data_IF_511502025766
#
_entry.id   IF_511502025766
#
_cell.length_a   1.000
_cell.length_b   1.000
_cell.length_c   1.000
_cell.angle_alpha   90.00
_cell.angle_beta   90.00
_cell.angle_gamma   90.00
#
_symmetry.space_group_name_H-M   'P 1'
#
loop_
_entity.id
_entity.type
_entity.pdbx_description
1 polymer ?
#
# COMPACT_ATOMS: atom_id res chain seq x y z
N UNK A 1 -28.56 44.82 17.96
CA UNK A 1 -28.62 42.74 17.73
C UNK A 1 -27.36 42.40 17.91
N UNK A 2 -26.94 42.00 19.12
CA UNK A 2 -25.42 41.41 19.50
C UNK A 2 -25.62 39.68 18.94
N UNK A 3 -24.82 39.14 17.82
CA UNK A 3 -24.43 37.97 17.14
C UNK A 3 -23.48 37.60 18.42
N UNK A 4 -23.49 36.94 19.73
CA UNK A 4 -22.80 36.53 20.62
C UNK A 4 -23.62 35.25 20.89
N UNK A 5 -23.95 34.32 19.91
CA UNK A 5 -24.02 32.68 20.15
C UNK A 5 -23.10 31.86 19.22
N UNK A 6 -21.99 32.18 20.11
CA UNK A 6 -20.57 31.05 20.55
C UNK A 6 -20.89 29.78 20.89
N UNK A 7 -20.82 28.78 20.83
CA UNK A 7 -21.64 27.60 21.56
C UNK A 7 -20.68 27.25 22.78
N UNK A 8 -20.99 27.99 23.53
CA UNK A 8 -20.63 28.10 25.43
C UNK A 8 -21.70 27.43 26.39
N UNK A 9 -23.01 27.41 25.53
CA UNK A 9 -24.03 26.69 26.29
C UNK A 9 -24.63 25.81 25.95
N UNK A 10 -23.51 24.47 25.39
CA UNK A 10 -23.89 23.23 25.21
C UNK A 10 -23.35 22.76 26.95
N UNK A 11 -24.31 22.28 27.62
CA UNK A 11 -24.33 21.07 28.78
C UNK A 11 -23.27 20.12 28.47
N UNK A 12 -22.23 20.64 28.78
CA UNK A 12 -21.05 19.06 29.56
C UNK A 12 -21.63 18.81 30.55
N UNK A 13 -22.09 17.06 30.09
CA UNK A 13 -21.90 16.05 31.66
C UNK A 13 -20.76 15.90 32.16
N UNK A 14 -20.42 16.56 33.23
CA UNK A 14 -19.60 16.19 33.96
C UNK A 14 -19.36 15.22 34.87
N UNK A 15 -18.94 14.16 33.86
CA UNK A 15 -19.15 12.66 34.06
C UNK A 15 -17.98 12.74 35.22
N UNK A 16 -18.47 12.06 36.69
CA UNK A 16 -17.60 12.00 37.92
C UNK A 16 -16.89 10.61 37.50
N UNK A 17 -16.72 10.05 36.67
CA UNK A 17 -16.09 8.75 36.46
C UNK A 17 -14.84 8.68 35.27
N UNK A 18 -14.84 10.02 34.90
CA UNK A 18 -14.00 10.36 33.79
C UNK A 18 -12.42 10.88 34.98
N UNK A 19 -11.89 10.34 36.29
CA UNK A 19 -11.14 11.03 37.20
C UNK A 19 -9.90 9.83 36.57
N UNK A 20 -8.93 10.70 35.81
CA UNK A 20 -8.14 10.04 35.75
C UNK A 20 -7.22 9.67 37.36
N UNK A 21 -7.00 8.09 37.06
CA UNK A 21 -6.67 7.38 38.71
C UNK A 21 -5.90 8.56 39.70
N UNK A 22 -6.32 8.92 40.94
CA UNK A 22 -5.76 10.23 41.87
C UNK A 22 -4.10 9.50 41.88
N UNK A 23 -3.75 8.54 41.41
CA UNK A 23 -2.31 8.14 41.81
C UNK A 23 -1.78 7.08 40.59
N UNK A 24 -0.24 7.41 39.82
CA UNK A 24 0.15 6.78 39.25
C UNK A 24 0.67 5.68 39.32
N UNK A 25 0.40 4.56 38.51
CA UNK A 25 0.72 2.63 38.22
C UNK A 25 1.76 2.76 38.69
N UNK A 26 2.05 1.96 40.05
CA UNK A 26 3.83 1.49 40.13
C UNK A 26 4.55 0.50 39.24
N UNK A 27 5.44 0.37 39.29
CA UNK A 27 6.53 -0.84 38.47
C UNK A 27 5.59 -2.35 38.87
N UNK A 28 5.55 -2.56 39.63
CA UNK A 28 4.36 -3.63 40.51
C UNK A 28 3.02 -4.46 40.07
N UNK A 29 2.69 -2.83 39.45
CA UNK A 29 1.21 -3.13 38.55
C UNK A 29 1.70 -2.70 36.93
N UNK A 30 2.24 -1.91 36.96
CA UNK A 30 2.33 -1.86 35.06
C UNK A 30 3.51 -3.24 34.63
N UNK A 31 4.11 -3.73 35.41
CA UNK A 31 5.29 -4.36 35.17
C UNK A 31 6.40 -3.59 34.36
N UNK A 32 6.17 -2.78 34.30
CA UNK A 32 7.27 -1.73 33.66
C UNK A 32 7.99 -0.18 34.48
N UNK A 33 9.24 -0.28 34.40
CA UNK A 33 10.07 0.26 35.10
C UNK A 33 11.20 1.14 34.27
N UNK A 34 10.64 2.05 32.91
CA UNK A 34 11.71 2.95 32.08
C UNK A 34 12.75 3.63 32.72
N UNK A 35 12.66 3.90 34.19
CA UNK A 35 13.53 5.02 35.02
C UNK A 35 14.15 4.07 35.56
N UNK A 36 14.05 2.94 36.53
CA UNK A 36 14.49 2.65 37.16
C UNK A 36 14.27 2.50 39.08
N UNK A 37 13.97 4.03 39.22
CA UNK A 37 13.19 4.55 40.11
C UNK A 37 12.68 4.03 40.97
N UNK A 38 11.77 2.68 40.55
CA UNK A 38 11.14 2.40 41.67
C UNK A 38 9.58 2.75 41.55
N UNK A 39 9.73 4.39 42.26
CA UNK A 39 8.18 5.55 42.38
C UNK A 39 8.57 6.35 41.13
N UNK A 40 6.79 6.14 40.56
CA UNK A 40 6.90 7.00 39.16
C UNK A 40 6.73 8.36 39.73
N UNK A 41 6.73 8.59 41.15
CA UNK A 41 6.57 9.95 40.99
C UNK A 41 8.00 10.45 41.47
N UNK A 42 9.02 9.80 41.52
CA UNK A 42 10.35 10.01 41.73
C UNK A 42 11.51 10.63 39.77
N UNK A 43 10.29 10.14 39.07
CA UNK A 43 10.63 10.75 37.77
C UNK A 43 10.71 12.08 37.14
N UNK A 44 11.62 12.94 37.09
CA UNK A 44 11.52 14.47 36.62
C UNK A 44 11.41 14.18 35.12
N UNK A 45 9.82 15.07 35.05
CA UNK A 45 9.91 15.23 33.18
C UNK A 45 11.06 16.29 32.72
N UNK A 46 12.01 16.11 31.92
CA UNK A 46 12.62 17.51 31.24
C UNK A 46 12.21 17.24 29.82
N UNK A 47 11.18 18.78 30.07
CA UNK A 47 10.95 19.23 28.99
C UNK A 47 12.07 19.45 27.39
N UNK A 48 12.27 19.24 26.49
CA UNK A 48 12.90 19.20 25.34
C UNK A 48 13.41 20.77 25.23
N UNK A 49 14.58 21.04 25.11
CA UNK A 49 15.02 22.33 25.18
C UNK A 49 15.13 23.33 23.96
N UNK A 50 13.99 23.04 23.12
CA UNK A 50 13.46 23.79 21.97
C UNK A 50 12.04 23.00 21.70
N UNK A 51 11.08 23.88 21.53
CA UNK A 51 9.70 23.84 20.93
C UNK A 51 10.19 22.78 19.19
N UNK A 52 9.39 21.66 19.33
CA UNK A 52 9.47 20.84 17.92
C UNK A 52 8.54 21.30 17.16
N UNK A 53 8.13 20.94 15.85
CA UNK A 53 8.07 21.26 14.48
C UNK A 53 7.20 23.00 14.49
N UNK A 54 7.36 23.95 15.36
CA UNK A 54 7.35 25.23 15.03
C UNK A 54 7.77 26.18 14.21
N UNK A 55 9.20 25.53 13.04
CA UNK A 55 10.08 25.97 12.20
C UNK A 55 9.09 25.19 11.12
N UNK A 56 8.04 24.20 10.98
CA UNK A 56 7.79 23.44 10.15
C UNK A 56 6.70 24.15 8.92
N UNK A 57 5.96 24.20 7.63
CA UNK A 57 5.21 24.33 7.02
C UNK A 57 3.54 24.29 7.81
N UNK A 58 3.00 24.95 7.64
CA UNK A 58 1.40 25.10 8.05
C UNK A 58 1.20 25.71 9.41
N UNK A 59 2.30 26.37 10.09
CA UNK A 59 2.17 27.14 11.25
C UNK A 59 1.44 28.24 11.30
N UNK A 60 1.55 29.07 10.38
CA UNK A 60 0.83 29.93 9.78
C UNK A 60 -0.75 29.67 8.98
N UNK A 61 -1.45 30.96 9.16
CA UNK A 61 -2.59 30.89 8.42
C UNK A 61 -2.20 30.70 6.79
N UNK A 62 -1.63 31.76 6.35
CA UNK A 62 -1.38 31.74 4.92
C UNK A 62 -0.83 30.67 4.82
N UNK A 63 0.23 29.62 5.25
CA UNK A 63 0.31 28.39 5.03
C UNK A 63 -0.47 26.94 4.91
N UNK A 64 -1.28 27.27 5.67
CA UNK A 64 -2.59 26.28 5.81
C UNK A 64 -3.41 26.81 4.58
N UNK A 65 -3.52 27.79 4.30
CA UNK A 65 -4.52 28.26 2.90
C UNK A 65 -3.81 27.45 1.77
N UNK A 66 -2.54 27.91 1.51
CA UNK A 66 -1.57 27.70 0.11
C UNK A 66 -1.35 26.27 -0.24
N UNK A 67 -1.30 25.52 1.61
CA UNK A 67 -0.66 23.97 1.64
C UNK A 67 0.65 23.68 0.80
N UNK A 68 1.15 22.73 1.59
CA UNK A 68 2.31 22.17 1.22
C UNK A 68 2.54 21.58 0.05
N UNK A 69 3.44 21.92 -0.83
CA UNK A 69 3.33 21.27 -2.31
C UNK A 69 3.75 20.09 -2.09
N UNK A 70 3.48 18.82 -2.75
CA UNK A 70 4.03 17.12 -3.11
C UNK A 70 5.47 17.26 -3.14
N UNK A 71 6.20 18.07 -3.44
CA UNK A 71 7.80 17.64 -4.01
C UNK A 71 8.19 17.84 -2.47
N UNK A 72 7.60 18.87 -1.86
CA UNK A 72 8.34 19.21 -0.48
C UNK A 72 8.25 18.18 0.16
N UNK A 73 6.72 17.99 -0.09
CA UNK A 73 6.73 16.83 1.32
C UNK A 73 7.52 15.25 0.70
N UNK A 74 7.93 14.91 -0.45
CA UNK A 74 8.91 14.01 -0.97
C UNK A 74 10.17 14.35 -0.49
N UNK A 75 10.78 15.46 -0.61
CA UNK A 75 12.26 15.78 -0.41
C UNK A 75 12.52 15.48 1.66
N UNK A 76 11.29 15.29 1.76
CA UNK A 76 11.41 15.09 3.86
C UNK A 76 10.94 13.78 3.61
N UNK A 77 10.86 12.19 2.67
CA UNK A 77 10.34 11.30 2.71
C UNK A 77 11.31 10.71 2.97
N UNK A 78 11.83 9.65 4.47
CA UNK A 78 12.56 8.80 3.81
C UNK A 78 12.47 7.51 3.44
N UNK A 79 13.52 6.87 2.80
CA UNK A 79 13.11 5.78 2.09
C UNK A 79 12.78 4.64 3.55
N UNK A 80 11.84 3.64 3.27
CA UNK A 80 11.46 2.55 4.22
C UNK A 80 12.90 2.14 4.61
N UNK A 81 13.22 1.50 5.77
CA UNK A 81 14.16 0.43 6.30
C UNK A 81 13.82 -0.71 5.56
N UNK A 82 14.30 -1.44 4.71
CA UNK A 82 14.11 -2.51 4.18
C UNK A 82 13.58 -3.69 5.81
N UNK A 83 12.77 -3.74 5.99
CA UNK A 83 12.12 -4.84 7.10
C UNK A 83 12.93 -6.12 6.90
N UNK A 84 13.52 -6.96 7.91
CA UNK A 84 13.90 -8.27 7.40
C UNK A 84 13.54 -9.40 6.41
N UNK A 85 13.96 -9.06 5.39
CA UNK A 85 13.97 -9.68 4.20
C UNK A 85 13.87 -11.55 4.77
N UNK A 86 12.90 -12.19 5.46
CA UNK A 86 12.75 -13.44 5.70
C UNK A 86 13.86 -14.25 4.57
N UNK A 87 14.52 -15.31 5.08
CA UNK A 87 14.39 -16.65 4.18
C UNK A 87 13.47 -16.98 3.35
N UNK A 88 12.42 -16.88 3.36
CA UNK A 88 11.23 -17.16 2.90
C UNK A 88 11.08 -18.37 3.57
N UNK A 89 9.33 -18.42 3.37
CA UNK A 89 8.65 -19.56 4.04
C UNK A 89 9.06 -19.58 5.31
N UNK A 90 7.73 -18.48 6.50
CA UNK A 90 8.03 -18.77 7.74
C UNK A 90 8.56 -17.42 7.82
N UNK A 91 7.91 -16.33 7.86
CA UNK A 91 8.31 -14.58 8.03
C UNK A 91 8.13 -14.49 10.07
N UNK A 92 7.70 -15.51 10.65
CA UNK A 92 8.19 -15.34 11.67
C UNK A 92 9.45 -15.27 12.21
N UNK A 93 10.66 -14.14 12.86
CA UNK A 93 12.00 -14.49 12.73
C UNK A 93 12.52 -15.16 14.10
N UNK A 94 12.68 -16.43 13.66
CA UNK A 94 13.23 -17.46 14.77
C UNK A 94 12.41 -18.61 15.23
N UNK A 95 10.66 -18.66 14.07
CA UNK A 95 9.75 -19.51 13.98
C UNK A 95 10.78 -20.97 13.14
N UNK A 96 10.12 -21.98 13.00
CA UNK A 96 10.42 -22.98 12.23
C UNK A 96 9.60 -22.88 10.43
N UNK A 97 9.06 -21.79 10.82
CA UNK A 97 8.05 -21.64 9.24
C UNK A 97 7.02 -22.71 9.18
N UNK A 98 6.19 -22.54 8.62
CA UNK A 98 4.93 -23.30 8.07
C UNK A 98 5.29 -23.67 6.56
N UNK A 99 5.61 -25.11 6.20
CA UNK A 99 6.18 -24.97 5.04
C UNK A 99 4.63 -24.88 3.90
N UNK A 100 4.89 -24.19 3.00
CA UNK A 100 4.43 -23.98 1.73
C UNK A 100 3.62 -25.63 1.40
N UNK A 101 1.83 -25.34 1.51
CA UNK A 101 1.29 -26.59 1.49
C UNK A 101 0.54 -26.64 0.26
N UNK A 102 0.38 -25.67 -0.84
CA UNK A 102 -0.25 -25.41 -1.90
C UNK A 102 -1.39 -25.33 -1.71
N UNK A 103 -2.34 -24.95 -0.29
CA UNK A 103 -3.68 -24.36 0.32
C UNK A 103 -3.92 -22.72 0.29
N UNK A 104 -2.57 -21.86 -0.66
CA UNK A 104 -2.76 -20.86 -1.00
C UNK A 104 -2.59 -20.52 -2.51
N UNK A 105 -3.43 -19.80 -2.66
CA UNK A 105 -3.26 -19.52 -4.19
C UNK A 105 -2.30 -18.05 -4.73
N UNK A 106 -1.40 -18.16 -5.43
CA UNK A 106 -0.33 -17.60 -5.75
C UNK A 106 -0.89 -16.31 -7.35
N UNK A 107 -2.08 -17.09 -7.60
CA UNK A 107 -2.68 -16.71 -9.28
C UNK A 107 -3.71 -15.88 -8.81
N UNK A 108 -3.51 -14.63 -8.74
CA UNK A 108 -5.10 -13.84 -8.63
C UNK A 108 -6.29 -14.26 -9.29
N UNK A 109 -7.42 -14.82 -9.04
CA UNK A 109 -8.53 -14.84 -9.81
C UNK A 109 -9.11 -13.84 -10.45
N UNK A 110 -9.38 -14.10 -11.69
CA UNK A 110 -10.11 -12.91 -12.40
C UNK A 110 -11.79 -12.81 -12.42
N UNK A 111 -12.31 -11.70 -13.53
CA UNK A 111 -13.60 -11.85 -13.44
C UNK A 111 -13.97 -12.85 -13.76
N UNK A 112 -15.44 -13.50 -13.16
CA UNK A 112 -16.27 -14.88 -13.41
C UNK A 112 -17.41 -14.18 -14.19
N UNK A 113 -18.05 -15.21 -15.42
CA UNK A 113 -18.98 -15.22 -15.86
C UNK A 113 -19.71 -16.11 -16.44
N UNK A 114 -20.41 -16.31 -15.83
CA UNK A 114 -21.60 -17.47 -16.01
C UNK A 114 -21.71 -18.08 -17.55
N UNK A 115 -21.10 -19.54 -18.05
CA UNK A 115 -21.19 -20.13 -18.93
C UNK A 115 -21.68 -21.78 -18.48
N UNK A 116 -22.54 -21.79 -19.31
CA UNK A 116 -23.13 -22.80 -19.21
C UNK A 116 -22.98 -23.80 -20.54
N UNK A 117 -22.03 -25.21 -20.27
CA UNK A 117 -22.03 -26.17 -21.44
C UNK A 117 -22.97 -27.01 -20.80
N UNK A 118 -24.33 -26.66 -20.25
CA UNK A 118 -25.36 -27.39 -20.65
C UNK A 118 -25.24 -29.24 -19.58
N UNK A 119 -24.05 -29.36 -18.99
CA UNK A 119 -23.85 -30.68 -18.15
C UNK A 119 -24.20 -29.89 -16.66
N UNK A 120 -23.90 -29.28 -16.04
CA UNK A 120 -24.21 -28.03 -14.91
C UNK A 120 -24.71 -27.67 -14.87
N UNK A 121 -26.05 -26.80 -13.88
CA UNK A 121 -26.57 -26.08 -14.10
C UNK A 121 -25.30 -24.66 -14.24
N UNK A 122 -26.34 -23.92 -14.73
CA UNK A 122 -25.28 -22.12 -15.20
C UNK A 122 -25.66 -21.60 -13.88
N UNK A 123 -26.17 -21.89 -12.78
CA UNK A 123 -26.14 -20.88 -11.37
C UNK A 123 -25.13 -21.73 -10.61
N UNK A 124 -24.31 -22.69 -10.96
CA UNK A 124 -22.95 -23.84 -10.38
C UNK A 124 -22.40 -23.92 -11.42
N UNK A 125 -22.18 -23.13 -12.17
CA UNK A 125 -20.58 -22.72 -13.01
C UNK A 125 -20.26 -21.12 -13.57
N UNK A 126 -18.92 -20.87 -13.48
CA UNK A 126 -18.63 -19.76 -14.22
C UNK A 126 -17.39 -20.13 -14.67
N UNK A 127 -16.67 -19.23 -15.93
CA UNK A 127 -15.82 -19.22 -16.44
C UNK A 127 -15.18 -17.80 -16.01
N UNK A 128 -13.63 -18.27 -15.26
CA UNK A 128 -12.92 -17.11 -15.33
C UNK A 128 -12.53 -15.83 -16.83
N UNK A 129 -12.77 -14.89 -17.18
CA UNK A 129 -12.25 -14.17 -18.56
C UNK A 129 -11.32 -13.40 -18.21
N UNK A 130 -10.28 -13.48 -17.11
CA UNK A 130 -9.49 -12.88 -16.86
C UNK A 130 -9.53 -11.49 -16.02
N UNK A 131 -8.41 -10.99 -15.26
CA UNK A 131 -8.26 -9.78 -14.70
C UNK A 131 -8.24 -8.45 -15.52
N UNK A 132 -9.36 -7.64 -15.11
CA UNK A 132 -9.70 -6.29 -15.66
C UNK A 132 -8.64 -5.38 -15.11
N UNK A 133 -7.29 -4.91 -15.89
CA UNK A 133 -6.59 -4.09 -16.20
C UNK A 133 -6.47 -3.08 -15.23
N UNK A 134 -6.10 -2.69 -14.54
CA UNK A 134 -6.27 -1.54 -13.33
C UNK A 134 -7.31 -1.06 -12.91
N UNK A 135 -8.88 -2.11 -13.27
CA UNK A 135 -9.81 -1.28 -12.95
C UNK A 135 -10.69 -2.30 -11.39
N UNK A 136 -9.86 -3.14 -11.69
CA UNK A 136 -10.33 -3.94 -10.61
C UNK A 136 -10.07 -3.86 -8.88
N UNK A 137 -11.58 -4.02 -8.16
CA UNK A 137 -11.72 -3.50 -6.63
C UNK A 137 -10.87 -4.04 -6.48
N UNK A 138 -10.51 -3.60 -4.48
CA UNK A 138 -9.59 -4.17 -3.94
C UNK A 138 -10.05 -5.91 -3.47
N UNK A 139 -11.50 -5.45 -3.53
CA UNK A 139 -11.55 -6.77 -2.94
C UNK A 139 -11.44 -8.08 -4.23
N UNK A 140 -11.57 -7.53 -5.11
CA UNK A 140 -11.34 -8.49 -6.36
C UNK A 140 -9.58 -8.52 -6.73
N UNK A 141 -9.01 -7.98 -6.21
CA UNK A 141 -7.42 -8.11 -6.02
C UNK A 141 -6.79 -9.27 -5.05
N UNK A 142 -7.98 -9.42 -3.71
CA UNK A 142 -7.41 -10.08 -2.75
C UNK A 142 -7.87 -11.55 -3.31
N UNK A 143 -8.59 -11.36 -4.04
CA UNK A 143 -9.22 -12.84 -4.05
C UNK A 143 -7.62 -13.91 -5.25
N UNK A 144 -7.87 -15.45 -4.91
CA UNK A 144 -6.86 -16.22 -5.76
C UNK A 144 -6.70 -17.62 -5.75
N UNK A 145 -6.69 -17.92 -6.93
CA UNK A 145 -7.10 -19.47 -7.05
C UNK A 145 -6.00 -20.34 -6.52
N UNK A 146 -6.69 -21.49 -5.74
CA UNK A 146 -5.66 -22.60 -5.12
C UNK A 146 -6.11 -23.55 -6.35
N UNK A 147 -4.44 -24.10 -6.83
CA UNK A 147 -4.41 -24.95 -8.08
C UNK A 147 -5.07 -26.58 -7.65
N UNK A 148 -5.96 -27.15 -8.56
CA UNK A 148 -6.19 -28.95 -8.11
C UNK A 148 -5.44 -29.79 -8.47
N UNK A 149 -5.03 -30.72 -8.22
CA UNK A 149 -3.74 -31.72 -8.35
C UNK A 149 -4.66 -32.39 -10.10
N UNK A 150 -3.40 -31.66 -11.22
CA UNK A 150 -3.18 -31.87 -12.45
C UNK A 150 -3.28 -30.48 -13.08
N UNK A 151 -3.63 -29.32 -12.27
CA UNK A 151 -3.38 -27.76 -12.82
C UNK A 151 -2.45 -27.56 -13.25
N UNK A 152 -2.13 -26.45 -14.58
CA UNK A 152 -1.12 -26.17 -14.99
C UNK A 152 0.38 -26.01 -14.05
N UNK A 153 0.96 -26.44 -13.84
CA UNK A 153 1.87 -25.75 -12.79
C UNK A 153 2.40 -24.33 -12.89
N UNK A 154 2.05 -23.54 -14.12
CA UNK A 154 2.39 -22.09 -14.12
C UNK A 154 1.75 -21.24 -12.93
N UNK A 155 0.60 -21.78 -12.61
CA UNK A 155 -0.19 -21.22 -11.27
C UNK A 155 0.47 -21.10 -10.04
N UNK A 156 1.52 -21.93 -10.07
CA UNK A 156 2.16 -22.16 -8.93
C UNK A 156 3.54 -21.30 -8.67
N UNK A 157 3.73 -20.75 -9.56
CA UNK A 157 5.14 -19.74 -9.55
C UNK A 157 4.38 -18.33 -9.74
N UNK A 158 3.26 -17.93 -9.97
CA UNK A 158 3.14 -16.67 -10.30
C UNK A 158 3.52 -15.97 -11.54
N UNK A 159 3.96 -16.64 -12.66
CA UNK A 159 3.88 -16.50 -13.45
C UNK A 159 3.13 -16.53 -14.47
N UNK A 160 2.30 -15.08 -14.87
CA UNK A 160 1.22 -14.91 -15.99
C UNK A 160 1.62 -16.46 -17.02
N UNK A 161 0.50 -16.97 -17.69
CA UNK A 161 0.95 -17.73 -19.04
C UNK A 161 1.21 -16.67 -20.22
N UNK A 162 2.54 -17.08 -20.57
CA UNK A 162 3.11 -17.04 -21.93
C UNK A 162 1.49 -16.63 -22.83
N UNK A 163 1.29 -15.20 -22.88
CA UNK A 163 0.14 -15.19 -23.56
C UNK A 163 -0.97 -14.02 -23.06
N UNK A 164 -0.82 -13.29 -21.90
CA UNK A 164 -1.24 -12.16 -21.36
C UNK A 164 -0.67 -10.81 -22.46
N UNK A 165 -1.17 -10.70 -23.60
CA UNK A 165 -0.66 -9.80 -24.82
C UNK A 165 -0.78 -8.47 -23.56
N UNK A 166 0.55 -7.59 -23.20
CA UNK A 166 0.11 -6.69 -23.13
C UNK A 166 0.40 -5.46 -23.66
N UNK A 167 -0.70 -4.96 -24.88
CA UNK A 167 -0.99 -4.36 -25.85
C UNK A 167 -0.47 -3.11 -25.82
N UNK A 168 0.75 -2.88 -25.26
CA UNK A 168 1.05 -1.63 -24.76
C UNK A 168 2.85 -1.26 -25.26
N UNK A 169 3.39 -1.70 -25.96
CA UNK A 169 4.61 -1.34 -26.93
C UNK A 169 3.91 -0.28 -28.29
N UNK A 170 5.10 0.68 -27.51
CA UNK A 170 4.57 1.74 -28.21
C UNK A 170 5.50 1.89 -29.66
N UNK A 171 5.16 1.91 -30.58
CA UNK A 171 5.50 2.33 -31.59
C UNK A 171 6.42 4.04 -32.11
N UNK A 172 7.49 3.22 -31.22
CA UNK A 172 7.82 4.85 -31.43
C UNK A 172 8.22 5.42 -33.26
N UNK A 173 7.82 6.31 -33.32
CA UNK A 173 7.65 7.07 -34.93
C UNK A 173 9.52 7.17 -35.29
N UNK A 174 10.46 6.40 -36.11
CA UNK A 174 10.97 6.87 -36.87
C UNK A 174 11.16 7.76 -38.16
N UNK A 175 11.40 8.91 -38.11
CA UNK A 175 11.15 9.93 -39.28
C UNK A 175 11.88 9.57 -40.35
N UNK A 176 11.37 9.01 -41.79
CA UNK A 176 12.00 8.52 -42.42
C UNK A 176 12.28 10.45 -43.08
N UNK A 177 13.04 11.32 -43.17
CA UNK A 177 13.55 12.27 -43.60
C UNK A 177 13.92 11.98 -45.12
N UNK A 178 12.73 12.58 -46.17
CA UNK A 178 13.56 12.40 -47.32
C UNK A 178 14.20 13.17 -47.62
N UNK A 179 15.19 13.32 -48.52
CA UNK A 179 16.79 13.79 -49.58
C UNK A 179 16.68 13.59 -50.41
N UNK A 180 16.07 14.13 -51.77
CA UNK A 180 16.62 15.03 -52.73
C UNK A 180 17.24 13.97 -53.34
N UNK A 181 17.10 13.50 -54.82
CA UNK A 181 17.49 13.52 -56.37
C UNK A 181 19.06 14.31 -56.47
N UNK A 182 19.67 13.89 -57.25
CA UNK A 182 20.23 14.36 -58.06
C UNK A 182 21.07 12.69 -58.58
N UNK A 183 20.78 13.35 -60.01
CA UNK A 183 21.12 12.29 -61.63
C UNK A 183 22.65 12.11 -61.54
N UNK A 184 23.06 10.90 -62.41
CA UNK A 184 23.59 11.08 -63.86
C UNK A 184 25.02 10.09 -63.55
N UNK A 185 25.05 9.61 -64.82
CA UNK A 185 26.22 9.16 -65.41
C UNK A 185 27.05 7.27 -65.09
N UNK A 186 26.70 6.95 -66.38
CA UNK A 186 27.69 5.84 -66.81
C UNK A 186 29.17 6.14 -66.76
N UNK A 187 29.89 4.84 -66.56
CA UNK A 187 30.77 4.03 -67.63
C UNK A 187 31.34 2.95 -66.75
N UNK A 188 30.84 1.56 -67.31
CA UNK A 188 32.08 0.81 -68.22
C UNK A 188 32.97 0.01 -67.37
N UNK A 189 32.38 -1.53 -67.46
CA UNK A 189 33.51 -2.57 -66.84
C UNK A 189 34.64 -3.04 -68.18
N UNK A 190 35.78 -3.06 -67.94
CA UNK A 190 36.82 -3.83 -67.81
C UNK A 190 38.23 -3.71 -67.45
#
# INVERSE_FOLDING_TARGET
>A
MSDTDWGDDVYQPQEPEASDPDEQLGAEDTLLDPSGTGDPLDEGYSPPDRPWVVEGLGTTAAESLTGESLEARLTRELPETPGFTGDGVGDLAGGDGELWDGKVGVARAGRLTQQADGSVPATLTASDVGIDGAAASAEEAAMHVIPEDGDDDALLDGSLPDGALVDGASQDGGSRVDSSRVEGSSADGT
#
